data_IF_371813493535
#
_entry.id   IF_371813493535
#
_cell.length_a   1.000
_cell.length_b   1.000
_cell.length_c   1.000
_cell.angle_alpha   90.00
_cell.angle_beta   90.00
_cell.angle_gamma   90.00
#
_symmetry.space_group_name_H-M   'P 1'
#
loop_
_entity.id
_entity.type
_entity.pdbx_description
1 polymer ?
#
# COMPACT_ATOMS: atom_id res chain seq x y z
N UNK A 1 12.42 -4.29 -35.92
CA UNK A 1 13.15 -4.18 -34.60
C UNK A 1 11.87 -5.74 -34.21
N UNK A 2 12.68 -6.17 -33.63
CA UNK A 2 12.08 -7.90 -33.38
C UNK A 2 11.73 -7.20 -31.71
N UNK A 3 10.54 -7.74 -31.75
CA UNK A 3 9.95 -7.48 -30.16
C UNK A 3 11.00 -8.04 -29.04
N UNK A 4 11.18 -7.25 -28.48
CA UNK A 4 12.42 -7.60 -27.29
C UNK A 4 11.85 -8.83 -26.31
N UNK A 5 11.82 -10.33 -26.48
CA UNK A 5 11.13 -11.28 -25.52
C UNK A 5 11.81 -10.74 -24.34
N UNK A 6 10.83 -9.97 -23.22
CA UNK A 6 10.89 -9.65 -22.00
C UNK A 6 11.48 -10.80 -21.28
N UNK A 7 12.78 -11.01 -21.16
CA UNK A 7 13.28 -12.05 -20.43
C UNK A 7 12.94 -12.30 -18.55
N UNK A 8 11.84 -13.42 -18.68
CA UNK A 8 10.87 -13.67 -17.32
C UNK A 8 12.08 -13.71 -16.42
N UNK A 9 12.34 -12.66 -15.56
CA UNK A 9 12.70 -12.29 -14.31
C UNK A 9 11.77 -13.49 -13.35
N UNK A 10 12.68 -13.69 -12.86
CA UNK A 10 12.01 -15.08 -11.43
C UNK A 10 11.74 -13.48 -10.12
N UNK A 11 10.41 -13.87 -9.76
CA UNK A 11 10.55 -13.22 -8.48
C UNK A 11 11.40 -13.45 -7.10
N UNK A 12 11.63 -12.42 -6.43
CA UNK A 12 12.18 -12.92 -4.93
C UNK A 12 11.60 -13.55 -4.56
N UNK A 13 12.02 -14.69 -3.72
CA UNK A 13 11.47 -15.80 -2.69
C UNK A 13 11.38 -15.22 -1.30
N UNK A 14 10.48 -15.01 -0.44
CA UNK A 14 10.48 -14.69 0.88
C UNK A 14 11.88 -14.66 1.56
N UNK A 15 12.22 -16.06 1.50
CA UNK A 15 13.21 -16.64 2.11
C UNK A 15 15.13 -15.98 1.66
N UNK A 16 14.65 -15.23 0.50
CA UNK A 16 15.67 -14.76 -0.19
C UNK A 16 15.78 -13.36 0.26
N UNK A 17 14.57 -12.79 0.55
CA UNK A 17 14.59 -11.30 0.70
C UNK A 17 15.20 -10.58 2.20
N UNK A 18 16.30 -9.94 1.53
CA UNK A 18 16.99 -9.44 2.39
C UNK A 18 16.81 -8.00 2.77
N UNK A 19 16.36 -7.55 3.93
CA UNK A 19 15.93 -6.24 4.63
C UNK A 19 17.27 -5.77 5.70
N UNK A 20 17.26 -4.30 5.23
CA UNK A 20 18.03 -3.82 6.27
C UNK A 20 17.31 -2.87 7.32
N UNK A 21 17.97 -2.78 8.19
CA UNK A 21 17.59 -2.34 9.73
C UNK A 21 18.03 -0.57 9.82
N UNK A 22 17.20 0.12 9.59
CA UNK A 22 16.70 1.74 10.03
C UNK A 22 16.30 1.71 11.48
N UNK A 23 16.39 2.81 12.14
CA UNK A 23 15.96 3.31 13.37
C UNK A 23 15.45 4.63 13.15
N UNK A 24 14.16 5.14 13.36
CA UNK A 24 13.26 6.27 13.33
C UNK A 24 12.49 6.57 14.51
N UNK A 25 12.68 7.54 14.84
CA UNK A 25 12.33 7.79 16.46
C UNK A 25 12.61 6.46 17.57
N UNK A 26 13.22 6.29 17.60
CA UNK A 26 13.75 4.32 18.25
C UNK A 26 13.16 3.69 17.71
N UNK A 27 12.18 3.55 16.58
CA UNK A 27 11.57 2.08 16.25
C UNK A 27 12.71 1.64 15.24
N UNK A 28 13.21 0.30 15.12
CA UNK A 28 13.32 -0.21 13.96
C UNK A 28 12.49 -0.32 12.43
N UNK A 29 12.65 0.10 11.69
CA UNK A 29 12.11 -0.11 10.36
C UNK A 29 13.27 -0.99 9.35
N UNK A 30 12.47 -1.97 8.88
CA UNK A 30 12.86 -2.52 8.03
C UNK A 30 12.44 -2.31 6.57
N UNK A 31 13.56 -1.94 5.34
CA UNK A 31 14.06 -1.86 4.50
C UNK A 31 14.22 -2.80 3.29
N UNK A 32 14.61 -2.33 2.04
CA UNK A 32 15.63 -2.74 1.04
C UNK A 32 15.85 -1.97 -0.06
N UNK A 33 16.85 -1.77 -0.76
CA UNK A 33 17.52 -1.19 -1.74
C UNK A 33 17.93 -2.10 -2.42
N UNK A 34 17.23 -2.12 -4.02
CA UNK A 34 17.71 -3.24 -5.30
C UNK A 34 18.12 -1.79 -6.69
N UNK A 35 19.11 -2.86 -6.97
CA UNK A 35 19.54 -1.49 -8.56
C UNK A 35 20.02 -0.56 -7.78
N UNK A 36 20.31 0.00 -9.49
CA UNK A 36 20.73 1.54 -9.27
C UNK A 36 20.18 2.48 -10.59
N UNK A 37 19.97 3.99 -10.47
CA UNK A 37 19.85 4.79 -11.17
C UNK A 37 18.35 5.81 -10.51
N UNK A 38 17.67 5.92 -11.44
CA UNK A 38 16.50 6.69 -10.79
C UNK A 38 15.94 6.40 -9.41
N UNK A 39 15.57 6.71 -8.41
CA UNK A 39 15.06 6.20 -7.44
C UNK A 39 13.43 6.05 -7.60
N UNK A 40 13.00 4.64 -7.10
CA UNK A 40 11.44 4.56 -7.15
C UNK A 40 11.31 4.03 -5.52
N UNK A 41 10.28 4.78 -4.78
CA UNK A 41 9.94 4.36 -3.68
C UNK A 41 8.37 3.44 -3.25
N UNK A 42 8.41 2.07 -2.97
CA UNK A 42 7.50 1.03 -3.22
C UNK A 42 6.69 1.03 -2.03
N UNK A 43 5.89 1.33 -2.11
CA UNK A 43 5.01 1.88 -0.55
C UNK A 43 3.47 0.29 -0.57
N UNK A 44 3.71 -0.77 0.13
CA UNK A 44 2.48 -1.45 0.53
C UNK A 44 1.36 -0.87 0.90
N UNK A 45 0.15 -2.16 0.89
CA UNK A 45 -0.97 -1.41 1.30
C UNK A 45 -1.33 -2.11 2.94
N UNK A 46 -2.20 -1.83 3.29
CA UNK A 46 -2.67 -2.28 4.58
C UNK A 46 -2.53 -4.47 4.93
N UNK A 47 -1.51 -4.63 5.77
CA UNK A 47 -1.39 -5.91 6.42
C UNK A 47 -0.61 -6.49 5.55
N UNK A 48 0.22 -5.98 4.59
CA UNK A 48 1.44 -6.37 3.41
C UNK A 48 2.52 -6.13 4.32
N UNK A 49 3.78 -6.17 3.37
CA UNK A 49 4.99 -5.61 3.53
C UNK A 49 5.92 -5.58 2.28
N UNK A 50 6.95 -5.41 2.43
CA UNK A 50 7.88 -5.39 1.16
C UNK A 50 7.96 -6.55 0.34
N UNK A 51 7.54 -7.66 0.72
CA UNK A 51 7.80 -9.12 0.38
C UNK A 51 6.48 -8.87 -0.77
N UNK A 52 5.21 -8.09 -0.73
CA UNK A 52 4.40 -8.34 -1.73
C UNK A 52 4.78 -7.59 -2.79
N UNK A 53 5.60 -6.82 -2.74
CA UNK A 53 6.44 -6.53 -4.11
C UNK A 53 7.40 -7.67 -4.71
N UNK A 54 7.67 -8.49 -4.00
CA UNK A 54 8.78 -9.70 -4.57
C UNK A 54 8.92 -9.68 -6.49
N UNK A 55 7.70 -9.66 -7.01
CA UNK A 55 7.48 -9.78 -8.26
C UNK A 55 8.28 -8.75 -9.24
N UNK A 56 7.94 -7.33 -8.39
CA UNK A 56 8.12 -6.15 -8.92
C UNK A 56 9.52 -5.61 -8.74
N UNK A 57 10.04 -5.85 -7.88
CA UNK A 57 11.50 -4.86 -7.57
C UNK A 57 12.74 -5.95 -8.31
N UNK A 58 12.55 -7.18 -8.94
CA UNK A 58 14.05 -7.31 -9.62
C UNK A 58 14.01 -6.79 -11.27
N UNK A 59 12.40 -6.48 -11.34
CA UNK A 59 12.21 -6.26 -12.56
C UNK A 59 12.15 -4.85 -13.24
N UNK A 60 12.31 -3.87 -11.91
CA UNK A 60 12.56 -2.58 -11.63
C UNK A 60 13.77 -2.10 -12.01
N UNK A 61 14.39 -3.00 -10.88
CA UNK A 61 15.87 -2.83 -10.48
C UNK A 61 16.48 -3.09 -12.09
N UNK A 62 16.12 -4.27 -12.77
CA UNK A 62 17.03 -4.75 -14.18
C UNK A 62 16.48 -3.61 -15.30
N UNK A 63 15.76 -2.95 -15.16
CA UNK A 63 15.44 -1.97 -15.69
C UNK A 63 16.00 -0.84 -15.46
N UNK A 64 16.98 -1.00 -14.88
CA UNK A 64 17.61 0.60 -14.55
C UNK A 64 17.02 1.20 -13.44
N UNK A 65 16.43 0.62 -12.52
CA UNK A 65 15.83 2.05 -10.90
C UNK A 65 16.44 1.39 -9.99
N UNK A 66 16.61 2.47 -9.21
CA UNK A 66 17.28 2.03 -7.64
C UNK A 66 15.55 1.81 -7.05
N UNK A 67 15.67 0.42 -6.34
CA UNK A 67 14.18 0.49 -6.03
C UNK A 67 14.08 0.03 -4.44
N UNK A 68 13.49 1.11 -3.82
CA UNK A 68 13.43 1.48 -2.32
C UNK A 68 12.25 0.51 -2.34
N UNK A 69 11.97 -0.15 -0.72
CA UNK A 69 10.38 -0.47 -0.25
C UNK A 69 10.84 -0.92 1.29
N UNK A 70 9.94 -0.56 1.77
CA UNK A 70 9.55 -0.32 3.02
C UNK A 70 9.01 -1.37 3.82
N UNK A 71 9.03 -1.86 4.82
CA UNK A 71 7.97 -2.30 5.74
C UNK A 71 7.50 -1.09 6.87
N UNK A 72 6.04 -0.45 6.18
CA UNK A 72 6.16 0.66 7.31
C UNK A 72 5.90 -0.17 8.77
N UNK A 73 5.62 1.39 9.45
CA UNK A 73 5.37 0.91 10.89
C UNK A 73 4.56 0.34 11.53
N UNK A 74 4.37 -1.09 11.95
CA UNK A 74 3.17 -1.53 12.12
C UNK A 74 3.58 -2.44 11.40
N UNK A 75 4.10 -3.12 10.25
CA UNK A 75 3.58 -4.01 9.19
C UNK A 75 4.98 -4.63 8.96
N UNK A 76 5.10 -5.95 8.22
CA UNK A 76 6.25 -6.77 8.34
C UNK A 76 6.89 -7.04 9.12
N UNK A 77 8.27 -6.92 8.96
CA UNK A 77 9.27 -7.12 10.00
C UNK A 77 9.43 -6.02 10.73
N UNK A 78 9.00 -4.42 10.40
CA UNK A 78 8.86 -3.10 11.25
C UNK A 78 8.28 -3.30 12.56
N UNK A 79 8.97 -2.57 13.37
CA UNK A 79 8.38 -2.93 14.82
C UNK A 79 6.83 -1.93 15.25
N UNK A 80 6.00 -2.99 15.78
CA UNK A 80 4.43 -2.72 16.48
C UNK A 80 4.19 -2.28 17.49
N UNK A 81 4.78 -0.97 18.16
CA UNK A 81 4.61 -0.33 18.73
C UNK A 81 3.34 0.08 19.09
N UNK A 82 2.85 -0.25 20.50
CA UNK A 82 1.26 0.67 20.95
C UNK A 82 1.31 1.92 21.10
N UNK A 83 0.50 2.66 20.10
CA UNK A 83 0.67 4.17 19.51
C UNK A 83 -0.25 4.05 19.00
N UNK A 84 -0.99 5.23 18.84
CA UNK A 84 -1.64 5.50 17.61
C UNK A 84 -1.09 5.91 16.68
N UNK A 85 -2.27 5.38 15.90
CA UNK A 85 -1.81 5.12 14.17
C UNK A 85 -2.85 5.94 13.14
N UNK A 86 -1.89 6.70 12.64
CA UNK A 86 -2.63 7.97 11.35
C UNK A 86 -1.67 7.66 9.65
N UNK A 87 -2.50 8.59 9.05
CA UNK A 87 -1.47 8.30 7.31
C UNK A 87 -0.73 9.45 7.96
N UNK A 88 -0.55 10.86 8.39
CA UNK A 88 0.55 11.49 9.05
C UNK A 88 1.86 10.92 10.00
N UNK A 89 1.47 9.72 10.06
CA UNK A 89 3.12 9.25 10.62
C UNK A 89 3.61 8.61 9.69
N UNK A 90 2.81 7.69 8.84
CA UNK A 90 3.46 7.04 7.83
C UNK A 90 4.11 7.99 6.73
N UNK A 91 3.15 9.15 6.67
CA UNK A 91 3.84 10.37 5.65
C UNK A 91 4.99 11.04 6.29
N UNK A 92 5.07 11.22 7.88
CA UNK A 92 6.31 11.96 8.50
C UNK A 92 7.52 10.51 8.16
N UNK A 93 7.27 9.70 8.36
CA UNK A 93 8.16 7.72 8.03
C UNK A 93 9.15 8.04 6.70
N UNK A 94 7.97 8.49 5.87
CA UNK A 94 8.47 8.07 4.62
C UNK A 94 9.37 9.46 3.93
N UNK A 95 8.83 10.83 4.71
CA UNK A 95 9.80 12.10 4.42
C UNK A 95 11.13 12.12 4.92
N UNK A 96 11.47 11.22 6.22
CA UNK A 96 12.44 10.75 7.07
C UNK A 96 13.32 10.06 6.50
N UNK A 97 12.70 9.00 5.92
CA UNK A 97 13.13 7.85 4.81
C UNK A 97 13.90 8.52 4.19
N UNK A 98 13.29 9.08 3.08
CA UNK A 98 13.52 10.21 2.01
C UNK A 98 15.00 10.67 2.18
N UNK A 99 15.09 11.50 3.24
CA UNK A 99 15.95 12.12 3.99
C UNK A 99 17.43 11.83 3.73
N UNK A 100 17.02 10.29 4.37
CA UNK A 100 18.05 9.25 4.59
C UNK A 100 18.78 8.51 3.50
N UNK A 101 18.21 7.80 3.08
CA UNK A 101 18.25 6.78 2.21
C UNK A 101 18.36 7.39 0.67
N UNK A 102 17.25 8.13 0.45
CA UNK A 102 16.90 9.04 -1.22
C UNK A 102 17.70 10.17 -1.57
N UNK A 103 17.35 10.99 -1.24
CA UNK A 103 18.66 12.14 -1.15
C UNK A 103 17.98 13.20 -2.78
N UNK A 104 17.03 12.99 -3.40
CA UNK A 104 16.72 12.90 -4.95
C UNK A 104 15.24 12.66 -4.80
N UNK A 105 14.50 13.50 -6.05
CA UNK A 105 13.67 13.16 -6.51
C UNK A 105 12.96 12.13 -6.71
N UNK A 106 12.22 10.99 -6.23
CA UNK A 106 11.96 9.83 -6.44
C UNK A 106 10.35 9.74 -7.03
N UNK A 107 10.10 8.45 -7.27
CA UNK A 107 8.68 7.89 -8.35
C UNK A 107 8.22 7.48 -6.65
N UNK A 108 7.17 7.92 -6.10
CA UNK A 108 6.54 6.88 -5.13
C UNK A 108 5.61 6.08 -5.70
N UNK A 109 5.29 4.68 -5.57
CA UNK A 109 4.20 3.64 -6.29
C UNK A 109 3.59 2.93 -4.97
N UNK A 110 2.51 3.42 -4.55
CA UNK A 110 1.67 2.65 -4.14
C UNK A 110 0.43 1.59 -4.13
N UNK A 111 0.19 0.74 -3.72
CA UNK A 111 -1.01 0.09 -3.73
C UNK A 111 -2.06 0.71 -2.25
N UNK A 112 -3.29 0.76 -2.34
CA UNK A 112 -4.33 0.82 -1.75
C UNK A 112 -4.27 1.81 -0.80
N UNK A 113 -3.60 1.74 0.69
CA UNK A 113 -3.53 2.75 1.13
C UNK A 113 -2.04 3.45 0.84
N UNK A 114 -1.07 2.53 0.62
CA UNK A 114 0.18 3.41 -0.13
C UNK A 114 -0.18 4.00 -1.41
N UNK A 115 -1.24 4.15 -1.94
CA UNK A 115 -1.39 4.79 -3.05
C UNK A 115 -1.92 5.99 -2.20
N UNK A 116 -2.81 6.11 -1.26
CA UNK A 116 -3.06 7.24 -0.57
C UNK A 116 -1.79 8.32 -0.09
N UNK A 117 -1.00 7.44 0.37
CA UNK A 117 0.28 8.03 0.89
C UNK A 117 1.00 8.60 -0.08
N UNK A 118 1.38 8.03 -1.12
CA UNK A 118 2.08 8.37 -2.33
C UNK A 118 1.51 9.82 -3.22
N UNK A 119 -0.11 9.80 -2.97
CA UNK A 119 -0.78 11.37 -3.09
C UNK A 119 -0.49 12.21 -1.96
N UNK A 120 -0.12 12.34 -0.30
CA UNK A 120 -0.08 13.02 0.42
C UNK A 120 1.50 13.46 0.03
N UNK A 121 2.64 12.37 -0.23
CA UNK A 121 3.90 13.06 -0.54
C UNK A 121 3.51 13.62 -1.66
N UNK A 122 3.29 13.95 -2.75
CA UNK A 122 3.38 14.37 -3.74
C UNK A 122 2.55 15.88 -3.74
N UNK A 123 1.60 15.92 -2.68
CA UNK A 123 0.64 16.77 -2.31
C UNK A 123 1.63 17.87 -0.97
N UNK A 124 2.58 17.15 -0.58
CA UNK A 124 3.24 17.54 1.03
C UNK A 124 4.73 17.67 0.73
N UNK A 125 5.07 16.93 -0.31
CA UNK A 125 6.53 17.11 -0.21
C UNK A 125 6.91 17.25 -1.75
N UNK A 126 6.32 17.82 -2.17
CA UNK A 126 7.07 17.76 -3.92
C UNK A 126 8.15 17.97 -4.43
N UNK A 127 9.45 18.78 -3.46
CA UNK A 127 10.67 18.61 -3.80
C UNK A 127 11.48 17.25 -3.41
N UNK A 128 10.59 16.27 -3.13
CA UNK A 128 10.77 14.92 -2.42
C UNK A 128 10.26 13.78 -3.86
N UNK A 129 9.59 14.06 -4.06
CA UNK A 129 8.24 13.62 -5.48
C UNK A 129 8.51 14.09 -7.00
N UNK A 130 9.15 13.36 -7.36
CA UNK A 130 9.07 13.40 -9.53
C UNK A 130 7.73 13.27 -10.36
N UNK A 131 7.32 11.99 -9.62
CA UNK A 131 6.25 11.06 -10.02
C UNK A 131 5.53 10.65 -9.11
N UNK A 132 4.11 9.93 -9.30
CA UNK A 132 3.12 8.58 -8.49
C UNK A 132 2.76 7.43 -9.19
N UNK A 133 2.64 6.73 -8.82
CA UNK A 133 2.22 5.67 -9.39
C UNK A 133 0.70 5.35 -8.79
N UNK A 134 -0.60 4.69 -8.73
CA UNK A 134 -1.39 4.78 -8.10
C UNK A 134 -1.63 3.21 -8.47
N UNK A 135 -1.88 2.29 -7.30
CA UNK A 135 -2.46 0.62 -7.84
C UNK A 135 -3.91 0.76 -7.30
N UNK A 136 -4.82 0.56 -7.66
CA UNK A 136 -6.02 0.49 -6.80
C UNK A 136 -6.19 1.52 -5.12
N UNK A 137 -5.82 3.22 -5.57
CA UNK A 137 -5.84 4.07 -4.77
C UNK A 137 -6.98 3.59 -3.72
N UNK A 138 -6.62 3.90 -2.51
CA UNK A 138 -7.87 3.85 -1.42
C UNK A 138 -8.39 5.43 -1.52
N UNK A 139 -9.61 5.76 -0.87
CA UNK A 139 -9.81 6.55 -0.66
C UNK A 139 -9.64 6.90 0.43
N UNK A 140 -9.39 6.06 1.60
CA UNK A 140 -9.21 6.56 3.11
C UNK A 140 -8.18 5.66 3.82
N UNK A 141 -8.20 5.81 4.79
CA UNK A 141 -7.61 4.25 5.66
C UNK A 141 -8.55 3.72 6.02
N UNK A 142 -9.64 4.48 6.78
CA UNK A 142 -11.03 3.85 6.70
C UNK A 142 -12.02 4.35 6.07
N UNK A 143 -13.29 3.65 6.35
CA UNK A 143 -14.24 4.51 5.48
C UNK A 143 -14.94 5.37 6.69
N UNK A 144 -15.63 6.50 5.99
CA UNK A 144 -15.89 7.79 6.91
C UNK A 144 -17.17 7.58 6.54
N UNK A 145 -18.03 7.77 7.70
CA UNK A 145 -19.32 7.56 8.72
C UNK A 145 -20.61 7.74 7.41
N UNK A 146 -20.53 9.14 6.72
CA UNK A 146 -21.09 9.83 5.99
C UNK A 146 -21.30 8.84 4.68
N UNK A 147 -20.09 7.94 4.36
CA UNK A 147 -20.32 7.28 3.15
C UNK A 147 -20.94 5.82 3.60
N UNK A 148 -21.37 5.61 4.60
CA UNK A 148 -21.66 4.15 4.43
C UNK A 148 -23.31 4.07 5.04
N UNK A 149 -23.95 3.42 3.86
CA UNK A 149 -25.92 3.45 4.95
C UNK A 149 -25.67 3.16 6.23
N UNK A 150 -27.02 3.27 6.79
CA UNK A 150 -27.34 3.04 8.31
C UNK A 150 -26.87 2.17 8.72
N UNK A 151 -27.90 0.47 8.30
CA UNK A 151 -27.12 -0.90 8.90
C UNK A 151 -25.64 -1.22 8.60
N UNK A 152 -24.99 -0.33 7.66
CA UNK A 152 -23.42 -1.07 7.72
C UNK A 152 -22.32 0.17 8.07
N UNK A 153 -22.90 1.27 8.83
CA UNK A 153 -22.46 2.27 9.68
C UNK A 153 -22.38 2.03 10.44
N UNK A 154 -23.60 0.85 11.39
CA UNK A 154 -23.46 0.34 12.97
C UNK A 154 -22.47 -0.82 12.63
N UNK A 155 -23.01 -1.70 11.62
CA UNK A 155 -21.85 -2.75 11.37
C UNK A 155 -20.74 -2.64 11.87
N UNK A 156 -20.34 -1.51 11.07
CA UNK A 156 -19.03 -1.20 10.59
C UNK A 156 -18.39 -0.25 12.76
N UNK A 157 -19.35 -0.04 13.38
CA UNK A 157 -19.23 0.79 14.20
C UNK A 157 -18.78 0.11 15.67
N UNK A 158 -19.99 -1.38 15.42
CA UNK A 158 -19.65 -2.07 16.26
C UNK A 158 -18.81 -3.15 16.17
N UNK A 159 -18.36 -3.13 14.91
CA UNK A 159 -16.93 -4.17 14.83
C UNK A 159 -15.85 -3.28 15.60
N UNK A 160 -15.46 -2.10 15.36
CA UNK A 160 -14.82 -1.17 16.30
C UNK A 160 -14.64 -1.31 17.32
N UNK A 161 -15.80 -1.36 17.95
CA UNK A 161 -15.92 -0.99 19.22
C UNK A 161 -15.22 -2.05 20.17
N UNK A 162 -15.82 -3.30 19.11
CA UNK A 162 -15.34 -4.89 19.71
C UNK A 162 -13.31 -5.16 19.45
N UNK A 163 -13.31 -4.63 18.30
CA UNK A 163 -12.14 -4.41 18.51
C UNK A 163 -10.93 -3.84 19.24
N UNK A 164 -11.32 -2.37 19.50
CA UNK A 164 -10.80 -1.81 20.62
C UNK A 164 -11.36 -2.51 21.81
N UNK A 165 -11.41 -3.52 22.44
CA UNK A 165 -12.24 -3.98 23.61
C UNK A 165 -10.99 -4.55 23.77
N UNK A 166 -10.66 -4.42 25.59
CA UNK A 166 -9.34 -4.97 25.73
C UNK A 166 -9.80 -6.84 25.98
N UNK A 167 -10.26 -7.20 26.36
CA UNK A 167 -11.06 -8.80 26.12
C UNK A 167 -11.53 -9.35 24.90
N UNK A 168 -11.81 -8.02 23.79
CA UNK A 168 -12.75 -9.15 22.71
C UNK A 168 -12.11 -8.90 21.50
N UNK A 169 -10.90 -7.73 21.63
CA UNK A 169 -10.27 -7.42 20.47
C UNK A 169 -9.20 -8.73 19.75
N UNK A 170 -7.77 -8.55 21.64
CA UNK A 170 -7.13 -9.67 21.03
C UNK A 170 -7.92 -11.18 20.45
N UNK A 171 -9.10 -11.60 20.78
CA UNK A 171 -9.93 -12.88 20.06
C UNK A 171 -10.67 -12.68 18.99
N UNK A 172 -11.11 -11.88 18.51
CA UNK A 172 -11.13 -11.00 17.32
C UNK A 172 -9.84 -11.43 16.44
N UNK A 173 -8.69 -10.66 16.38
CA UNK A 173 -7.66 -10.61 15.83
C UNK A 173 -7.15 -11.71 15.40
N UNK A 174 -7.45 -12.79 16.94
CA UNK A 174 -6.97 -14.49 16.48
C UNK A 174 -7.54 -14.72 15.63
N UNK A 175 -8.99 -14.61 15.89
CA UNK A 175 -9.64 -15.36 14.10
C UNK A 175 -9.43 -14.56 13.05
N UNK A 176 -9.33 -13.14 12.81
CA UNK A 176 -9.21 -12.12 11.12
C UNK A 176 -8.10 -12.71 10.64
N UNK A 177 -6.41 -13.31 12.23
CA UNK A 177 -5.24 -13.76 11.52
C UNK A 177 -5.14 -15.60 10.84
N UNK A 178 -6.27 -15.81 11.01
CA UNK A 178 -6.00 -17.24 10.83
C UNK A 178 -6.06 -17.12 9.39
N UNK A 179 -5.38 -18.26 9.08
CA UNK A 179 -4.49 -18.36 7.48
C UNK A 179 -5.96 -18.91 6.75
N UNK A 180 -6.99 -19.37 7.01
CA UNK A 180 -8.27 -20.40 5.70
C UNK A 180 -8.78 -18.91 6.00
N UNK A 181 -9.23 -17.80 7.18
CA UNK A 181 -9.31 -16.32 6.80
C UNK A 181 -8.94 -15.41 5.65
N UNK A 182 -7.83 -15.54 6.01
CA UNK A 182 -6.47 -14.91 5.24
C UNK A 182 -6.66 -15.33 3.24
N UNK A 183 -6.78 -16.70 3.33
CA UNK A 183 -7.15 -17.02 1.93
C UNK A 183 -8.57 -16.90 1.44
N UNK A 184 -9.10 -16.72 2.04
CA UNK A 184 -10.89 -16.33 1.95
C UNK A 184 -11.01 -14.47 1.55
N UNK A 185 -10.06 -14.28 2.47
CA UNK A 185 -9.83 -12.29 1.62
C UNK A 185 -9.34 -12.90 0.53
N UNK A 186 -8.16 -12.94 0.30
CA UNK A 186 -6.89 -12.91 -0.95
C UNK A 186 -8.01 -13.51 -1.51
N UNK A 187 -8.89 -14.37 -2.00
CA UNK A 187 -9.94 -14.95 -2.63
C UNK A 187 -11.12 -13.65 -3.69
N UNK A 188 -10.85 -12.96 -2.05
CA UNK A 188 -12.08 -11.45 -2.64
C UNK A 188 -11.45 -10.40 -3.79
N UNK A 189 -10.16 -10.30 -3.12
CA UNK A 189 -9.51 -9.35 -3.86
C UNK A 189 -8.36 -9.78 -4.80
N UNK A 190 -7.62 -10.86 -5.14
CA UNK A 190 -7.48 -11.70 -6.11
C UNK A 190 -8.39 -12.38 -7.31
N UNK A 191 -8.21 -12.09 -8.58
CA UNK A 191 -9.14 -12.66 -9.58
C UNK A 191 -8.21 -13.87 -10.01
N UNK A 192 -6.78 -13.83 -10.40
CA UNK A 192 -5.82 -14.72 -10.67
C UNK A 192 -5.88 -15.78 -9.12
N UNK A 193 -6.61 -16.62 -9.17
CA UNK A 193 -6.61 -17.67 -7.76
C UNK A 193 -4.74 -18.45 -8.08
N UNK A 194 -4.58 -18.58 -9.37
CA UNK A 194 -2.91 -19.10 -9.33
C UNK A 194 -1.68 -18.32 -8.22
N UNK A 195 -1.92 -16.98 -8.46
CA UNK A 195 -1.52 -15.94 -7.06
C UNK A 195 -1.48 -15.72 -5.77
N UNK A 196 -2.56 -16.44 -5.54
CA UNK A 196 -2.55 -16.85 -4.04
C UNK A 196 -1.64 -18.36 -3.66
N UNK A 197 -0.67 -18.04 -3.45
CA UNK A 197 0.33 -19.14 -3.12
C UNK A 197 0.25 -18.91 -1.50
N UNK A 198 0.74 -20.15 -0.97
CA UNK A 198 1.20 -20.61 0.35
C UNK A 198 2.10 -19.51 0.78
N UNK A 199 3.18 -19.23 -0.07
CA UNK A 199 4.26 -17.78 0.32
C UNK A 199 3.69 -16.60 0.25
N UNK A 200 2.66 -16.37 -0.39
CA UNK A 200 1.75 -15.37 -0.29
C UNK A 200 1.04 -14.91 1.13
N UNK A 201 0.60 -16.14 1.40
CA UNK A 201 -0.32 -16.17 2.73
C UNK A 201 0.84 -16.36 4.06
N UNK A 202 1.45 -17.07 3.75
CA UNK A 202 2.97 -16.69 5.08
C UNK A 202 2.84 -15.16 4.85
N UNK A 203 3.68 -14.42 4.05
CA UNK A 203 3.89 -13.14 4.15
C UNK A 203 2.96 -12.16 4.97
N UNK A 204 1.66 -12.55 4.71
CA UNK A 204 0.40 -11.76 5.33
C UNK A 204 0.17 -12.51 6.94
N UNK A 205 0.56 -13.41 6.96
CA UNK A 205 0.39 -14.21 8.12
C UNK A 205 1.29 -14.15 9.40
N UNK A 206 2.59 -14.26 8.75
CA UNK A 206 3.93 -14.23 9.87
C UNK A 206 3.87 -12.86 10.62
N UNK A 207 4.12 -11.90 10.30
CA UNK A 207 4.47 -10.59 10.62
C UNK A 207 2.44 -10.32 11.76
N UNK A 208 1.43 -10.91 11.43
CA UNK A 208 0.31 -10.91 12.42
C UNK A 208 0.55 -11.46 13.28
N UNK A 209 0.99 -12.90 13.35
CA UNK A 209 1.75 -12.97 14.82
C UNK A 209 3.16 -12.57 15.51
N UNK A 210 3.43 -11.59 15.25
CA UNK A 210 4.52 -11.00 16.25
C UNK A 210 3.93 -9.65 17.24
N UNK A 211 4.66 -10.00 18.50
CA UNK A 211 4.21 -9.03 19.30
C UNK A 211 3.79 -7.28 19.04
N UNK A 212 2.59 -7.34 19.32
CA UNK A 212 2.00 -6.18 19.03
C UNK A 212 1.37 -5.69 18.11
N UNK A 213 1.10 -6.76 17.18
CA UNK A 213 0.29 -7.02 15.79
C UNK A 213 -1.40 -6.76 16.25
N UNK A 214 -1.80 -7.38 17.06
CA UNK A 214 -3.24 -6.73 17.59
C UNK A 214 -3.49 -5.56 17.90
N UNK A 215 -2.75 -4.73 18.59
CA UNK A 215 -2.87 -3.54 18.57
C UNK A 215 -2.70 -2.17 17.80
N UNK A 216 -1.69 -2.79 17.24
CA UNK A 216 -1.32 -1.65 15.71
C UNK A 216 -3.04 -2.17 14.94
N UNK A 217 -3.47 -3.42 14.69
CA UNK A 217 -4.59 -3.41 14.12
C UNK A 217 -5.92 -3.04 14.54
N UNK A 218 -6.02 -2.79 16.16
CA UNK A 218 -7.03 -2.23 16.67
C UNK A 218 -6.92 -0.62 16.52
N UNK A 219 -5.55 -0.28 16.87
CA UNK A 219 -5.21 1.23 16.54
C UNK A 219 -5.48 1.53 14.71
N UNK A 220 -5.53 1.04 13.98
CA UNK A 220 -5.39 1.22 12.32
C UNK A 220 -6.70 1.88 12.04
N UNK A 221 -7.80 0.39 12.55
CA UNK A 221 -9.35 0.31 12.55
C UNK A 221 -9.72 1.64 12.62
N UNK A 222 -9.40 2.14 14.29
CA UNK A 222 -9.99 3.13 14.87
C UNK A 222 -9.42 4.51 14.29
N UNK A 223 -8.49 4.53 13.54
CA UNK A 223 -7.76 5.52 12.81
C UNK A 223 -8.66 6.68 12.36
N UNK A 224 -8.43 7.83 12.18
CA UNK A 224 -8.88 8.59 10.91
C UNK A 224 -8.81 8.26 9.71
N UNK A 225 -9.59 8.68 8.78
CA UNK A 225 -9.68 8.40 7.76
C UNK A 225 -8.50 9.02 6.80
N UNK A 226 -7.96 10.04 7.13
CA UNK A 226 -7.05 11.16 6.27
C UNK A 226 -7.90 12.02 5.29
N UNK A 227 -7.21 12.60 4.53
CA UNK A 227 -7.39 13.53 3.37
C UNK A 227 -8.34 12.63 2.31
N UNK A 228 -9.34 13.43 1.74
CA UNK A 228 -9.87 12.66 0.38
C UNK A 228 -8.89 12.76 -0.86
N UNK A 229 -8.67 11.61 -1.67
CA UNK A 229 -7.54 11.87 -3.18
C UNK A 229 -8.50 13.51 -3.58
N UNK A 230 -9.67 13.99 -4.22
CA UNK A 230 -10.00 14.76 -4.52
C UNK A 230 -9.73 15.94 -3.87
N UNK A 231 -9.45 15.94 -2.35
CA UNK A 231 -8.65 17.21 -1.62
C UNK A 231 -6.82 17.58 -2.32
N UNK A 232 -6.39 16.04 -2.19
CA UNK A 232 -5.12 15.71 -2.57
C UNK A 232 -4.80 16.30 -3.94
N UNK A 233 -5.35 16.19 -4.87
CA UNK A 233 -5.29 16.12 -6.19
C UNK A 233 -4.48 17.45 -6.77
N UNK A 234 -5.53 18.72 -6.44
CA UNK A 234 -5.55 20.19 -6.73
C UNK A 234 -4.50 20.44 -6.26
N UNK A 235 -3.54 20.04 -5.46
CA UNK A 235 -2.35 20.48 -4.35
C UNK A 235 -1.08 19.61 -5.49
N UNK A 236 -1.12 19.02 -6.47
CA UNK A 236 -0.55 17.89 -7.19
C UNK A 236 0.02 18.58 -8.56
N UNK A 237 1.22 18.64 -8.43
CA UNK A 237 1.77 19.44 -9.63
C UNK A 237 2.77 18.02 -10.91
N UNK A 238 2.79 16.91 -9.96
CA UNK A 238 4.16 15.71 -10.50
C UNK A 238 2.60 14.55 -11.40
N UNK A 239 3.45 14.30 -12.76
CA UNK A 239 2.90 13.46 -13.15
C UNK A 239 2.24 12.11 -12.33
N UNK A 240 0.94 11.90 -12.46
CA UNK A 240 0.53 10.46 -11.76
C UNK A 240 -0.28 9.39 -13.42
N UNK A 241 0.61 7.96 -12.92
CA UNK A 241 0.34 7.36 -13.98
C UNK A 241 -0.64 6.09 -12.66
N UNK A 242 -2.22 5.81 -13.27
CA UNK A 242 -3.17 5.35 -12.00
C UNK A 242 -3.28 4.10 -12.95
N UNK A 243 -3.10 3.02 -12.87
CA UNK A 243 -3.40 1.44 -12.73
C UNK A 243 -4.50 1.07 -11.98
N UNK A 244 -5.55 0.36 -12.30
CA UNK A 244 -6.36 -0.14 -11.67
C UNK A 244 -7.11 -1.26 -12.25
N UNK A 245 -6.93 -2.69 -11.34
CA UNK A 245 -7.66 -3.54 -11.79
C UNK A 245 -9.57 -3.46 -11.31
N UNK A 246 -10.07 -3.87 -12.34
CA UNK A 246 -11.36 -3.83 -13.03
C UNK A 246 -12.05 -4.50 -11.77
N UNK A 247 -11.34 -5.78 -11.22
CA UNK A 247 -12.32 -6.90 -10.21
C UNK A 247 -12.54 -6.44 -8.98
N UNK A 248 -11.78 -5.47 -8.23
CA UNK A 248 -11.89 -4.67 -7.15
C UNK A 248 -13.09 -4.26 -6.27
N UNK A 249 -12.96 -5.63 -5.19
CA UNK A 249 -14.54 -5.31 -4.38
C UNK A 249 -13.92 -4.06 -3.26
N UNK A 250 -12.96 -3.94 -2.99
CA UNK A 250 -12.37 -3.37 -1.76
C UNK A 250 -12.25 -1.57 -2.26
N UNK A 251 -11.46 -1.57 -3.82
CA UNK A 251 -11.87 -0.06 -4.01
C UNK A 251 -12.14 -0.09 -5.36
N UNK A 252 -13.94 -0.26 -5.64
CA UNK A 252 -13.97 -0.71 -7.00
C UNK A 252 -13.87 0.25 -7.96
N UNK A 253 -14.06 0.34 -9.31
CA UNK A 253 -13.10 0.96 -10.27
C UNK A 253 -14.38 2.31 -10.17
N UNK A 254 -15.14 2.01 -10.01
CA UNK A 254 -15.79 3.63 -10.08
C UNK A 254 -15.38 4.33 -8.96
N UNK A 255 -14.64 4.11 -8.14
CA UNK A 255 -14.15 5.21 -7.00
C UNK A 255 -12.66 6.07 -7.72
N UNK A 256 -12.37 5.55 -9.49
CA UNK A 256 -11.70 6.22 -10.34
C UNK A 256 -11.99 6.87 -11.50
N UNK A 257 -13.34 7.21 -11.30
CA UNK A 257 -13.49 8.11 -12.12
C UNK A 257 -12.78 9.51 -12.02
N UNK A 258 -12.42 10.01 -10.89
CA UNK A 258 -11.64 11.13 -10.56
C UNK A 258 -10.52 11.02 -11.83
N UNK A 259 -9.69 10.03 -11.53
CA UNK A 259 -8.44 10.14 -12.37
C UNK A 259 -9.09 9.75 -13.62
N UNK A 260 -9.61 9.43 -14.19
CA UNK A 260 -10.22 9.25 -15.38
C UNK A 260 -10.89 10.23 -16.13
N UNK A 261 -11.53 11.57 -15.61
CA UNK A 261 -11.60 12.48 -16.10
C UNK A 261 -10.45 13.10 -16.45
N UNK A 262 -9.43 13.38 -15.06
CA UNK A 262 -7.84 14.08 -15.46
C UNK A 262 -7.40 13.52 -16.37
N UNK A 263 -7.32 12.11 -16.43
CA UNK A 263 -6.84 11.69 -17.57
C UNK A 263 -7.17 12.03 -18.94
N UNK A 264 -8.70 12.51 -18.96
CA UNK A 264 -9.04 12.98 -20.64
C UNK A 264 -8.87 14.45 -20.40
N UNK A 265 -8.54 14.95 -19.94
CA UNK A 265 -8.57 16.66 -20.03
C UNK A 265 -6.56 17.30 -19.87
N UNK A 266 -6.19 17.59 -21.41
CA UNK A 266 -5.13 17.47 -21.79
C UNK A 266 -4.80 19.27 -20.66
N UNK A 267 -5.94 19.58 -19.99
CA UNK A 267 -4.68 20.90 -19.40
C UNK A 267 -5.03 20.58 -18.12
N UNK A 268 -5.03 18.98 -17.56
CA UNK A 268 -5.37 19.08 -16.39
C UNK A 268 -4.07 19.26 -15.18
N UNK A 269 -4.20 19.02 -14.27
CA UNK A 269 -3.25 19.55 -13.53
C UNK A 269 -3.68 18.61 -11.71
N UNK A 270 -3.06 17.89 -11.30
CA UNK A 270 -1.83 17.05 -12.48
C UNK A 270 -1.77 16.44 -13.15
N UNK A 271 -1.01 15.99 -14.35
CA UNK A 271 -1.13 15.30 -15.50
C UNK A 271 -1.80 13.86 -15.04
N UNK A 272 -2.63 13.58 -15.47
CA UNK A 272 -2.96 12.38 -14.90
C UNK A 272 -3.27 11.13 -16.57
N UNK A 273 -1.98 9.79 -16.43
CA UNK A 273 -2.72 8.70 -16.97
C UNK A 273 -3.12 7.25 -16.72
N UNK A 274 -4.27 7.09 -16.85
CA UNK A 274 -4.89 6.01 -16.38
C UNK A 274 -5.55 4.57 -17.45
N UNK A 275 -4.93 3.80 -16.98
CA UNK A 275 -4.99 2.42 -17.15
C UNK A 275 -6.20 1.60 -16.41
N UNK A 276 -7.00 0.80 -16.77
CA UNK A 276 -8.18 -0.70 -16.17
C UNK A 276 -7.27 -1.41 -16.70
N UNK A 277 -6.95 -2.19 -15.84
CA UNK A 277 -6.46 -3.85 -15.79
C UNK A 277 -7.69 -4.93 -15.87
N UNK A 278 -8.01 -5.33 -16.89
CA UNK A 278 -8.99 -6.60 -17.15
C UNK A 278 -8.85 -7.72 -16.19
N UNK A 279 -9.71 -8.50 -15.97
CA UNK A 279 -9.78 -9.56 -14.70
C UNK A 279 -8.47 -9.77 -13.56
N UNK A 280 -8.22 -8.53 -13.39
CA UNK A 280 -7.51 -8.40 -12.06
C UNK A 280 -8.13 -7.10 -10.91
N UNK A 281 -7.29 -8.16 -9.43
CA UNK A 281 -8.25 -7.11 -8.47
C UNK A 281 -7.45 -5.93 -8.21
N UNK A 282 -7.68 -6.14 -6.58
CA UNK A 282 -6.92 -5.63 -5.53
C UNK A 282 -5.82 -4.91 -5.34
N UNK A 283 -5.04 -6.03 -6.26
CA UNK A 283 -3.21 -5.84 -5.81
C UNK A 283 -2.89 -6.13 -7.52
N UNK A 284 -2.88 -5.61 -8.36
CA UNK A 284 -2.82 -5.70 -9.57
C UNK A 284 -1.07 -6.22 -9.89
N UNK A 285 -0.42 -5.59 -9.10
CA UNK A 285 1.75 -5.43 -8.74
C UNK A 285 1.95 -6.94 -8.57
N UNK A 286 1.05 -7.63 -7.89
CA UNK A 286 1.22 -9.45 -7.55
C UNK A 286 0.12 -10.14 -8.24
N UNK A 287 -0.64 -9.95 -8.53
CA UNK A 287 -1.50 -10.90 -9.50
C UNK A 287 -1.35 -11.16 -11.00
#
# INVERSE_FOLDING_TARGET
AEPMTAQLIAPIALKDLRKQDWTWRGYTIRYTVEGTGQPLVLIHGFGASIGHWSKNIPVLAAAGYQVHALDLLGFGDSDKPAIDFSLDLWVALLKDYWQTHVQQPAVFIGNSIGGLLTLMMLAEAPEMASGGVLLNCAGGLNHRPDELALPLRVVMGTFTKLVSSELLGPFIFTQVRQKFRIRGSLRQVYRNREAITEELVEMLHGPSCDPGAQKVFAAIVTAPPGPRPEELLPQIKQPLLVLWGENDPWTPIKGADIYRRLSGDAAASPKVTFHSIAETGHCPHDE
#
